data_IF_665596267435
#
_entry.id   IF_665596267435
#
_cell.length_a   1.000
_cell.length_b   1.000
_cell.length_c   1.000
_cell.angle_alpha   90.00
_cell.angle_beta   90.00
_cell.angle_gamma   90.00
#
_symmetry.space_group_name_H-M   'P 1'
#
loop_
_entity.id
_entity.type
_entity.pdbx_description
1 polymer ?
#
# COMPACT_ATOMS: atom_id res chain seq x y z
N UNK A 1 -1.76 -37.10 34.49
CA UNK A 1 -2.20 -36.83 33.38
C UNK A 1 -2.87 -35.56 33.10
N UNK A 2 -3.31 -34.93 34.50
CA UNK A 2 -3.19 -33.12 34.28
C UNK A 2 -2.32 -32.33 33.88
N UNK A 3 -0.81 -33.12 34.38
CA UNK A 3 0.48 -32.09 33.87
C UNK A 3 0.67 -32.58 32.32
N UNK A 4 0.39 -33.97 31.64
CA UNK A 4 0.70 -33.56 30.34
C UNK A 4 -0.29 -33.32 29.53
N UNK A 5 -1.39 -33.22 29.87
CA UNK A 5 -2.63 -32.57 29.35
C UNK A 5 -2.27 -30.76 29.43
N UNK A 6 -1.81 -30.15 30.15
CA UNK A 6 -1.43 -28.86 30.73
C UNK A 6 -0.13 -28.51 29.74
N UNK A 7 0.50 -29.22 29.22
CA UNK A 7 1.69 -28.86 28.34
C UNK A 7 1.61 -29.18 27.00
N UNK A 8 0.29 -30.15 26.96
CA UNK A 8 -0.07 -29.97 25.28
C UNK A 8 -1.01 -29.02 25.29
N UNK A 9 -1.74 -28.40 25.94
CA UNK A 9 -2.06 -26.86 25.87
C UNK A 9 -1.41 -25.41 25.66
N UNK A 10 0.06 -25.88 26.12
CA UNK A 10 0.91 -24.46 26.27
C UNK A 10 2.06 -24.60 25.00
N UNK A 11 1.84 -26.07 24.47
CA UNK A 11 2.68 -26.36 23.10
C UNK A 11 1.79 -26.00 22.07
N UNK A 12 0.40 -26.21 22.34
CA UNK A 12 -0.21 -25.92 21.06
C UNK A 12 -0.34 -24.19 21.24
N UNK A 13 -0.80 -23.22 22.67
CA UNK A 13 -0.55 -22.01 22.24
C UNK A 13 0.66 -21.20 21.30
N UNK A 14 1.44 -21.87 21.60
CA UNK A 14 3.19 -21.33 21.23
C UNK A 14 3.04 -21.63 20.02
N UNK A 15 2.43 -22.94 19.45
CA UNK A 15 1.82 -23.10 17.84
C UNK A 15 1.42 -22.06 17.20
N UNK A 16 0.31 -21.91 17.88
CA UNK A 16 -0.73 -20.61 17.28
C UNK A 16 0.15 -19.34 17.25
N UNK A 17 0.70 -18.62 18.28
CA UNK A 17 1.31 -17.23 17.98
C UNK A 17 2.62 -17.51 17.19
N UNK A 18 2.96 -18.39 16.69
CA UNK A 18 4.19 -19.32 15.11
C UNK A 18 3.52 -18.71 14.15
N UNK A 19 2.83 -19.47 14.34
CA UNK A 19 1.21 -19.54 12.63
C UNK A 19 1.07 -18.16 12.73
N UNK A 20 0.81 -17.32 13.17
CA UNK A 20 0.45 -15.75 13.34
C UNK A 20 1.36 -15.08 12.73
N UNK A 21 2.99 -15.09 12.98
CA UNK A 21 3.92 -14.54 12.97
C UNK A 21 3.98 -14.91 11.60
N UNK A 22 4.11 -15.95 11.00
CA UNK A 22 4.20 -16.03 10.11
C UNK A 22 3.60 -16.00 8.63
N UNK A 23 2.33 -15.96 9.18
CA UNK A 23 1.38 -15.35 8.06
C UNK A 23 1.06 -13.76 8.03
N UNK A 24 2.04 -12.55 9.21
CA UNK A 24 2.59 -11.72 8.84
C UNK A 24 3.28 -11.33 7.96
N UNK A 25 4.32 -12.16 7.76
CA UNK A 25 5.60 -12.10 7.14
C UNK A 25 5.45 -12.47 5.47
N UNK A 26 4.52 -13.63 5.79
CA UNK A 26 3.78 -13.90 4.21
C UNK A 26 3.18 -13.14 3.59
N UNK A 27 2.45 -12.27 3.94
CA UNK A 27 1.13 -11.33 3.89
C UNK A 27 2.05 -9.99 3.36
N UNK A 28 2.85 -9.48 4.23
CA UNK A 28 4.07 -8.68 3.52
C UNK A 28 5.23 -8.63 2.18
N UNK A 29 5.55 -10.21 1.95
CA UNK A 29 6.21 -10.91 1.14
C UNK A 29 5.25 -10.95 -0.22
N UNK A 30 3.93 -11.31 -0.21
CA UNK A 30 2.96 -11.54 -1.00
C UNK A 30 2.65 -10.05 -1.42
N UNK A 31 2.52 -9.09 -0.94
CA UNK A 31 2.26 -7.82 -1.05
C UNK A 31 3.26 -6.96 -2.17
N UNK A 32 4.57 -7.13 -1.66
CA UNK A 32 6.32 -7.29 -2.39
C UNK A 32 5.64 -7.45 -3.27
N UNK A 33 5.69 -8.98 -3.69
CA UNK A 33 5.49 -9.49 -4.74
C UNK A 33 4.37 -8.90 -6.17
N UNK A 34 3.54 -8.95 -5.38
CA UNK A 34 1.81 -7.85 -6.18
C UNK A 34 2.76 -7.29 -6.74
N UNK A 35 2.69 -6.04 -5.96
CA UNK A 35 3.39 -4.77 -6.56
C UNK A 35 5.04 -4.89 -7.40
N UNK A 36 5.57 -5.51 -7.51
CA UNK A 36 6.65 -6.05 -8.27
C UNK A 36 5.73 -6.51 -9.70
N UNK A 37 4.98 -7.48 -9.97
CA UNK A 37 3.85 -8.08 -10.71
C UNK A 37 3.49 -6.97 -11.71
N UNK A 38 2.90 -5.95 -10.85
CA UNK A 38 2.22 -4.81 -11.54
C UNK A 38 3.92 -3.34 -11.98
N UNK A 39 4.75 -3.60 -11.45
CA UNK A 39 5.96 -3.30 -12.63
C UNK A 39 5.79 -3.61 -13.40
N UNK A 40 6.34 -4.78 -13.50
CA UNK A 40 6.38 -6.09 -14.53
C UNK A 40 5.83 -5.97 -15.43
N UNK A 41 4.20 -5.65 -15.40
CA UNK A 41 3.05 -5.61 -16.11
C UNK A 41 3.19 -4.23 -17.01
N UNK A 42 3.30 -2.96 -15.73
CA UNK A 42 3.29 -1.82 -16.35
C UNK A 42 4.56 -1.08 -15.78
N UNK A 43 5.48 -0.61 -16.73
CA UNK A 43 6.79 -0.35 -15.68
C UNK A 43 6.57 1.22 -15.63
N UNK A 44 5.96 1.95 -16.24
CA UNK A 44 5.37 3.49 -15.94
C UNK A 44 3.78 3.32 -15.75
N UNK A 45 3.07 4.22 -15.45
CA UNK A 45 1.62 4.60 -15.29
C UNK A 45 1.53 4.57 -17.05
N UNK A 46 -0.06 4.15 -16.87
CA UNK A 46 -0.87 4.48 -18.29
C UNK A 46 -1.20 5.33 -18.17
N UNK A 47 -1.91 6.23 -19.19
CA UNK A 47 -2.05 7.58 -19.71
C UNK A 47 -3.80 7.48 -18.61
N UNK A 48 -4.33 6.41 -19.18
CA UNK A 48 -5.43 6.36 -18.25
C UNK A 48 -5.22 6.53 -17.11
N UNK A 49 -4.55 6.29 -16.56
CA UNK A 49 -4.30 6.12 -14.89
C UNK A 49 -4.23 8.05 -14.04
N UNK A 50 -4.61 8.73 -15.34
CA UNK A 50 -4.63 10.08 -14.47
C UNK A 50 -6.27 9.72 -14.23
N UNK A 51 -7.30 9.29 -14.45
CA UNK A 51 -7.92 9.10 -13.61
C UNK A 51 -8.10 7.91 -12.84
N UNK A 52 -8.96 7.95 -10.87
CA UNK A 52 -8.91 6.71 -10.43
C UNK A 52 -9.46 5.45 -11.16
N UNK A 53 -10.73 5.85 -11.19
CA UNK A 53 -11.63 5.01 -11.80
C UNK A 53 -10.98 3.81 -13.08
N UNK A 54 -10.09 4.79 -13.81
CA UNK A 54 -9.60 3.75 -15.03
C UNK A 54 -8.23 2.91 -14.24
N UNK A 55 -7.46 3.79 -12.88
CA UNK A 55 -6.49 3.01 -12.74
C UNK A 55 -7.01 1.89 -11.56
N UNK A 56 -7.89 1.92 -10.79
CA UNK A 56 -8.76 0.99 -10.34
C UNK A 56 -9.39 -0.27 -10.83
N UNK A 57 -9.90 0.01 -12.12
CA UNK A 57 -10.66 -0.72 -12.93
C UNK A 57 -9.07 -1.67 -13.27
N UNK A 58 -8.35 -1.56 -13.38
CA UNK A 58 -6.63 -2.27 -14.19
C UNK A 58 -6.28 -3.17 -12.98
N UNK A 59 -6.35 -2.32 -11.90
CA UNK A 59 -5.46 -3.37 -10.72
C UNK A 59 -6.49 -3.55 -9.74
N UNK A 60 -7.50 -3.53 -9.95
CA UNK A 60 -8.68 -4.15 -9.02
C UNK A 60 -8.34 -5.25 -8.13
N UNK A 61 -7.85 -6.37 -9.48
CA UNK A 61 -7.94 -7.97 -9.06
C UNK A 61 -6.81 -8.26 -7.85
N UNK A 62 -5.41 -7.14 -8.07
CA UNK A 62 -4.17 -7.10 -7.41
C UNK A 62 -4.19 -6.97 -5.84
N UNK A 63 -5.11 -5.22 -6.16
CA UNK A 63 -5.06 -4.61 -4.83
C UNK A 63 -6.58 -3.78 -4.51
N UNK A 64 -7.99 -4.88 -4.69
CA UNK A 64 -8.90 -4.38 -3.93
C UNK A 64 -8.88 -4.44 -2.61
N UNK A 65 -8.63 -5.20 -1.77
CA UNK A 65 -8.14 -4.96 0.00
C UNK A 65 -7.59 -3.55 0.07
N UNK A 66 -6.35 -3.50 -0.65
CA UNK A 66 -6.10 -1.88 -0.32
C UNK A 66 -6.61 -0.62 -1.13
N UNK A 67 -7.33 -0.51 -2.28
CA UNK A 67 -7.96 0.06 -2.50
C UNK A 67 -9.17 0.66 -1.76
N UNK A 68 -9.88 -0.27 -0.86
CA UNK A 68 -11.18 -0.69 -0.05
C UNK A 68 -10.30 0.32 1.05
N UNK A 69 -9.13 0.55 1.57
CA UNK A 69 -8.56 0.53 3.02
C UNK A 69 -8.26 2.49 2.47
N UNK A 70 -7.70 2.71 1.08
CA UNK A 70 -7.76 3.96 0.44
C UNK A 70 -8.65 5.22 0.68
N UNK A 71 -10.02 4.32 0.04
CA UNK A 71 -10.71 5.05 -0.02
C UNK A 71 -11.57 5.66 0.67
N UNK A 72 -11.29 4.55 1.65
CA UNK A 72 -11.76 4.90 3.64
C UNK A 72 -10.95 6.53 4.45
N UNK A 73 -9.75 6.60 3.75
CA UNK A 73 -9.33 8.05 3.92
C UNK A 73 -10.11 9.08 3.41
N UNK A 74 -10.70 8.90 2.43
CA UNK A 74 -11.98 10.49 1.88
C UNK A 74 -10.49 11.20 1.26
N UNK A 75 -9.40 10.72 0.55
CA UNK A 75 -9.35 11.61 -0.35
C UNK A 75 -9.74 11.81 -1.67
N UNK A 76 -9.13 12.95 -2.43
CA UNK A 76 -9.90 13.05 -3.69
C UNK A 76 -9.16 12.18 -5.00
N UNK A 77 -9.77 12.17 -5.93
CA UNK A 77 -9.55 11.74 -6.92
C UNK A 77 -7.41 11.74 -7.54
N UNK A 78 -7.30 12.85 -7.53
CA UNK A 78 -5.71 12.72 -7.73
C UNK A 78 -5.06 12.57 -6.90
N UNK A 79 -5.40 13.15 -5.43
CA UNK A 79 -4.77 12.25 -3.91
C UNK A 79 -4.51 10.73 -4.39
N UNK A 80 -6.02 9.94 -4.54
CA UNK A 80 -5.78 8.74 -4.57
C UNK A 80 -4.63 7.97 -5.71
N UNK A 81 -4.74 9.06 -6.94
CA UNK A 81 -4.03 8.48 -7.69
C UNK A 81 -2.63 8.30 -7.46
N UNK A 82 -2.20 10.03 -7.16
CA UNK A 82 -0.79 9.79 -6.33
C UNK A 82 -0.35 9.10 -5.53
N UNK A 83 -1.34 8.78 -4.65
CA UNK A 83 -1.07 7.36 -3.43
C UNK A 83 -0.72 5.95 -4.25
N UNK A 84 -1.62 5.47 -5.10
CA UNK A 84 -1.34 4.81 -5.63
C UNK A 84 0.52 4.41 -6.68
N UNK A 85 0.16 5.45 -7.30
CA UNK A 85 1.50 6.06 -7.95
C UNK A 85 2.96 5.61 -6.90
N UNK A 86 3.21 6.03 -5.99
CA UNK A 86 3.83 6.37 -4.85
C UNK A 86 4.08 4.70 -4.26
N UNK A 87 2.99 4.42 -4.19
CA UNK A 87 3.29 2.90 -3.73
C UNK A 87 3.73 1.50 -4.67
N UNK A 88 3.41 1.92 -6.18
CA UNK A 88 3.43 1.04 -7.28
C UNK A 88 5.40 1.51 -7.33
N UNK A 89 5.43 2.39 -7.89
CA UNK A 89 7.33 3.11 -8.57
C UNK A 89 7.66 3.71 -7.23
N UNK A 90 8.18 3.35 -5.91
CA UNK A 90 8.35 3.74 -5.08
C UNK A 90 9.95 4.83 -5.06
N UNK A 91 10.30 4.21 -6.61
CA UNK A 91 12.20 4.65 -6.86
C UNK A 91 11.56 5.98 -7.72
N UNK A 92 10.55 6.77 -8.16
CA UNK A 92 9.79 7.40 -9.51
C UNK A 92 10.40 8.66 -8.18
N UNK A 93 11.28 9.68 -8.84
CA UNK A 93 11.10 10.68 -7.83
C UNK A 93 9.56 11.67 -7.87
N UNK A 94 9.77 12.78 -7.22
CA UNK A 94 8.93 13.75 -7.20
C UNK A 94 8.32 14.28 -8.55
N UNK A 95 9.40 14.50 -9.00
CA UNK A 95 9.02 15.38 -10.33
C UNK A 95 8.51 14.42 -11.43
N UNK A 96 9.04 12.99 -11.76
CA UNK A 96 8.82 12.29 -12.32
C UNK A 96 7.08 11.59 -11.29
N UNK A 97 6.71 11.69 -10.48
CA UNK A 97 5.43 11.50 -9.72
C UNK A 97 4.91 12.90 -10.70
N UNK A 98 4.92 14.08 -10.10
CA UNK A 98 3.89 15.00 -10.92
C UNK A 98 4.12 14.97 -12.58
N UNK A 99 4.95 14.83 -13.30
CA UNK A 99 4.25 14.36 -14.68
C UNK A 99 3.72 13.32 -15.00
N UNK A 100 3.56 12.24 -13.73
CA UNK A 100 2.71 11.11 -14.14
C UNK A 100 0.75 11.81 -13.70
N UNK A 101 0.72 12.17 -13.07
CA UNK A 101 -0.55 12.90 -12.52
C UNK A 101 -0.56 14.23 -13.04
N UNK A 102 0.27 14.67 -14.11
CA UNK A 102 0.02 16.22 -14.65
C UNK A 102 0.13 17.13 -14.13
N UNK A 103 0.70 16.93 -13.26
CA UNK A 103 0.91 18.36 -11.83
C UNK A 103 2.20 19.19 -11.96
N UNK A 104 2.02 20.06 -11.37
CA UNK A 104 3.20 21.44 -11.22
C UNK A 104 4.33 20.44 -10.59
N UNK A 105 5.29 20.52 -11.18
CA UNK A 105 6.67 20.64 -10.20
C UNK A 105 6.66 20.79 -8.91
N UNK A 106 6.86 22.13 -8.43
CA UNK A 106 6.52 23.54 -8.31
C UNK A 106 5.91 22.75 -7.08
N UNK A 107 4.95 22.68 -7.15
CA UNK A 107 3.52 22.14 -6.44
C UNK A 107 3.49 20.69 -5.67
N UNK A 108 4.20 19.46 -6.40
CA UNK A 108 4.35 18.34 -6.01
C UNK A 108 4.43 18.41 -4.56
N UNK A 109 5.52 18.33 -3.89
CA UNK A 109 5.77 18.74 -2.36
C UNK A 109 4.59 19.56 -1.75
N UNK A 110 3.83 20.16 -2.14
CA UNK A 110 2.94 20.59 -0.94
C UNK A 110 1.78 19.74 -1.09
N UNK A 111 1.39 19.07 -2.51
CA UNK A 111 0.61 18.52 -2.64
C UNK A 111 0.70 17.34 -1.61
N UNK A 112 1.67 16.82 -1.92
CA UNK A 112 2.44 15.38 -0.83
C UNK A 112 2.14 15.55 0.75
N UNK A 113 2.76 16.71 0.88
CA UNK A 113 2.50 17.06 2.46
C UNK A 113 0.80 17.16 2.83
N UNK A 114 0.21 17.69 1.62
CA UNK A 114 -1.15 17.77 1.91
C UNK A 114 -1.73 16.96 2.28
N UNK A 115 -1.70 15.70 1.38
CA UNK A 115 -1.84 13.96 2.01
C UNK A 115 -1.65 13.66 3.24
N UNK A 116 -0.23 13.81 3.28
CA UNK A 116 0.08 12.79 4.84
C UNK A 116 -0.77 13.98 6.00
N UNK A 117 -0.92 15.37 5.60
CA UNK A 117 -1.54 15.78 6.56
C UNK A 117 -2.98 15.31 6.73
N UNK A 118 -3.78 15.14 5.81
CA UNK A 118 -5.24 14.19 5.48
C UNK A 118 -4.82 13.16 6.25
N UNK A 119 -3.96 12.56 5.88
CA UNK A 119 -4.04 10.71 6.54
C UNK A 119 -3.37 10.76 8.18
N UNK A 120 -2.97 12.13 8.81
CA UNK A 120 -2.30 11.85 10.02
C UNK A 120 -1.14 11.64 10.21
N UNK A 121 -0.39 11.83 9.26
CA UNK A 121 1.28 11.29 9.01
C UNK A 121 2.05 12.25 8.58
N UNK A 122 3.31 12.31 8.98
CA UNK A 122 5.20 12.81 8.73
C UNK A 122 5.05 12.73 7.17
N UNK A 123 5.33 13.90 6.27
CA UNK A 123 5.58 13.81 4.90
C UNK A 123 6.50 12.17 4.61
N UNK A 124 7.33 12.42 5.34
CA UNK A 124 8.27 11.43 5.26
C UNK A 124 8.07 10.15 5.48
N UNK A 125 6.85 9.83 6.31
CA UNK A 125 6.42 8.50 6.40
C UNK A 125 5.07 8.11 6.14
N UNK A 126 5.14 9.11 4.67
CA UNK A 126 3.54 8.31 3.73
C UNK A 126 3.52 7.41 3.44
N UNK A 127 4.94 7.24 2.19
CA UNK A 127 5.52 5.87 1.98
C UNK A 127 5.25 4.61 2.43
N UNK A 128 5.84 5.10 3.95
CA UNK A 128 5.45 3.89 4.90
C UNK A 128 4.45 3.58 5.27
N UNK A 129 3.30 4.53 5.20
CA UNK A 129 2.03 4.13 5.70
C UNK A 129 0.81 3.66 4.58
N UNK A 130 1.28 4.13 3.31
CA UNK A 130 0.60 3.19 2.36
C UNK A 130 0.99 1.68 2.13
N UNK A 131 2.16 1.42 1.97
CA UNK A 131 2.76 0.18 2.11
C UNK A 131 2.36 -0.64 3.22
N UNK A 132 2.86 -0.03 4.57
CA UNK A 132 2.87 -1.00 5.31
C UNK A 132 1.18 -1.09 6.17
N UNK A 133 0.70 -0.18 6.83
CA UNK A 133 -0.44 -0.08 7.45
C UNK A 133 -1.68 -0.29 6.70
N UNK A 134 -1.56 0.32 5.57
CA UNK A 134 -3.03 -0.34 4.55
C UNK A 134 -2.98 -1.72 4.06
N UNK A 135 -1.74 -2.19 3.92
CA UNK A 135 -1.54 -3.47 3.43
C UNK A 135 -2.28 -4.80 4.38
N UNK A 136 -3.31 -4.49 4.81
CA UNK A 136 -4.07 -5.63 5.75
C UNK A 136 -4.98 -6.26 4.72
#
# INVERSE_FOLDING_TARGET
LQVAHHQIDDLSARMEVQATEHQEEKRVYDFNATLADIRSTYPKPRKQWNDYNSLKKDLDAQLHDWFCQLEQLHLSNRENVFCVFMLVYPKASLEELASYIHYSTTGISTFKRRIAQKIGVDNKHLYDFLHDELCV
#
